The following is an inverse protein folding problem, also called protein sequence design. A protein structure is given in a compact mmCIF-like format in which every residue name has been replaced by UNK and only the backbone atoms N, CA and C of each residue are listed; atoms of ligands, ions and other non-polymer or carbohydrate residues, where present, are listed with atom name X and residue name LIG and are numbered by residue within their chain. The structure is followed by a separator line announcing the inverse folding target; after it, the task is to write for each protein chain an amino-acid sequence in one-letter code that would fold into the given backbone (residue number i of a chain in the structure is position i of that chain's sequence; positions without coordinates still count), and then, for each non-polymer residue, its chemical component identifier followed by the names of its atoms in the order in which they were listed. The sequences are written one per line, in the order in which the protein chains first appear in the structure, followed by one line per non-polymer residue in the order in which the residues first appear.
data_IF_478377713652
#
_entry.id   IF_478377713652
#
_cell.length_a   1.000
_cell.length_b   1.000
_cell.length_c   1.000
_cell.angle_alpha   90.00
_cell.angle_beta   90.00
_cell.angle_gamma   90.00
#
_symmetry.space_group_name_H-M   'P 1'
#
loop_
_entity.id
_entity.type
_entity.pdbx_description
1 polymer ?
#
# COMPACT_ATOMS: atom_id res chain seq x y z
N UNK A 1 -4.67 -28.52 -12.74
CA UNK A 1 -4.98 -27.03 -12.28
C UNK A 1 -4.27 -26.14 -12.68
N UNK A 2 -3.89 -25.53 -13.80
CA UNK A 2 -2.78 -24.44 -14.15
C UNK A 2 -2.56 -23.78 -12.46
N UNK A 3 -1.41 -23.42 -12.45
CA UNK A 3 -1.13 -22.22 -11.27
C UNK A 3 -1.35 -20.72 -11.22
N UNK A 4 -2.29 -20.16 -12.70
CA UNK A 4 -2.93 -19.02 -13.03
C UNK A 4 -4.26 -19.00 -12.11
N UNK A 5 -4.53 -20.23 -12.44
CA UNK A 5 -6.23 -20.19 -11.82
C UNK A 5 -6.20 -20.40 -10.22
N UNK A 6 -5.10 -20.49 -10.02
CA UNK A 6 -4.88 -20.72 -8.31
C UNK A 6 -5.11 -19.60 -7.60
N UNK A 7 -3.92 -18.47 -8.53
CA UNK A 7 -3.19 -17.11 -8.27
C UNK A 7 -4.85 -16.45 -8.67
N UNK A 8 -5.47 -16.58 -9.81
CA UNK A 8 -6.79 -15.74 -9.83
C UNK A 8 -8.00 -15.97 -8.82
N UNK A 9 -8.12 -17.28 -8.53
CA UNK A 9 -8.92 -17.29 -7.50
C UNK A 9 -8.19 -17.24 -5.73
N UNK A 10 -7.32 -17.00 -5.53
CA UNK A 10 -6.80 -16.10 -4.32
C UNK A 10 -6.88 -14.28 -4.39
N UNK A 11 -6.30 -14.19 -5.38
CA UNK A 11 -6.79 -12.70 -5.58
C UNK A 11 -8.19 -12.30 -5.52
N UNK A 12 -9.50 -13.05 -6.71
CA UNK A 12 -10.64 -12.71 -5.92
C UNK A 12 -10.92 -12.62 -4.68
N UNK A 13 -10.60 -14.01 -3.70
CA UNK A 13 -10.42 -14.16 -2.66
C UNK A 13 -10.09 -12.67 -1.20
N UNK A 14 -9.10 -12.08 -2.04
CA UNK A 14 -8.62 -11.13 -1.39
C UNK A 14 -9.22 -9.72 -1.95
N UNK A 15 -10.00 -9.41 -2.44
CA UNK A 15 -10.82 -8.08 -3.38
C UNK A 15 -11.79 -8.58 -2.58
N UNK A 16 -12.22 -9.91 -1.89
CA UNK A 16 -13.91 -10.35 -1.04
C UNK A 16 -13.28 -9.69 0.23
N UNK A 17 -12.05 -9.97 0.91
CA UNK A 17 -11.99 -9.86 2.47
C UNK A 17 -11.32 -8.53 2.14
N UNK A 18 -10.88 -7.54 1.63
CA UNK A 18 -10.52 -6.13 1.14
C UNK A 18 -12.08 -5.58 1.44
N UNK A 19 -13.13 -5.63 0.76
CA UNK A 19 -14.29 -4.98 0.53
C UNK A 19 -14.87 -5.06 2.09
N UNK A 20 -14.77 -6.65 2.55
CA UNK A 20 -15.56 -6.38 4.21
C UNK A 20 -14.79 -5.59 4.90
N UNK A 21 -13.34 -4.99 4.70
CA UNK A 21 -13.27 -4.27 5.53
C UNK A 21 -14.17 -2.47 5.67
N UNK A 22 -14.46 -2.38 4.18
CA UNK A 22 -14.84 -0.99 4.08
C UNK A 22 -16.27 -0.83 5.01
N UNK A 23 -16.35 0.12 5.65
CA UNK A 23 -17.34 0.37 6.85
C UNK A 23 -18.62 0.72 6.19
N UNK A 24 -19.08 1.04 4.85
CA UNK A 24 -20.02 1.26 4.26
C UNK A 24 -20.24 0.50 3.52
N UNK A 25 -21.81 -0.23 2.64
CA UNK A 25 -21.82 -1.25 2.00
C UNK A 25 -21.95 -0.98 0.21
N UNK A 26 -22.10 0.43 0.51
CA UNK A 26 -21.92 1.23 -0.58
C UNK A 26 -20.10 1.96 -1.30
N UNK A 27 -19.51 1.88 -0.23
CA UNK A 27 -17.87 1.84 -0.34
C UNK A 27 -17.76 0.22 -0.98
N UNK A 28 -18.14 -0.76 -0.20
CA UNK A 28 -17.47 -2.55 -0.61
C UNK A 28 -18.20 -2.64 -1.76
N UNK A 29 -19.62 -2.20 -1.99
CA UNK A 29 -19.76 -2.22 -4.23
C UNK A 29 -19.03 -1.27 -4.97
N UNK A 30 -18.68 0.07 -4.67
CA UNK A 30 -18.23 0.61 -5.43
C UNK A 30 -16.15 -0.15 -5.61
N UNK A 31 -16.00 -0.65 -5.04
CA UNK A 31 -14.84 -1.28 -4.56
C UNK A 31 -14.82 -2.40 -5.10
N UNK A 32 -16.25 -3.41 -5.16
CA UNK A 32 -16.27 -4.64 -6.22
C UNK A 32 -16.11 -4.16 -7.50
N UNK A 33 -17.11 -3.13 -7.80
CA UNK A 33 -17.13 -2.25 -9.05
C UNK A 33 -15.73 -1.70 -9.84
N UNK A 34 -15.32 -1.19 -9.71
CA UNK A 34 -13.78 -1.08 -9.83
C UNK A 34 -12.99 -2.20 -10.36
N UNK A 35 -12.62 -3.39 -9.41
CA UNK A 35 -12.05 -4.86 -9.88
C UNK A 35 -13.08 -4.86 -11.25
N UNK A 36 -14.04 -5.57 -11.01
CA UNK A 36 -15.20 -6.32 -12.05
C UNK A 36 -14.91 -5.08 -13.82
N UNK A 37 -14.71 -3.86 -13.77
CA UNK A 37 -14.26 -3.21 -14.58
C UNK A 37 -13.13 -2.60 -14.69
N UNK A 38 -12.13 -3.31 -14.22
CA UNK A 38 -10.65 -2.87 -14.56
C UNK A 38 -10.21 -1.98 -14.23
N UNK A 39 -10.91 -1.01 -13.50
CA UNK A 39 -10.05 0.32 -12.33
C UNK A 39 -9.53 0.15 -11.29
N UNK A 40 -8.34 -0.84 -10.93
CA UNK A 40 -8.35 -2.00 -9.65
C UNK A 40 -7.36 -0.61 -9.29
N UNK A 41 -6.79 0.40 -10.02
CA UNK A 41 -5.53 1.46 -9.05
C UNK A 41 -6.71 2.40 -8.58
N UNK A 42 -7.86 2.25 -8.86
CA UNK A 42 -8.65 3.29 -8.36
C UNK A 42 -9.57 2.85 -7.13
N UNK A 43 -9.51 1.60 -7.50
CA UNK A 43 -10.19 0.61 -6.01
C UNK A 43 -9.09 0.74 -5.12
N UNK A 44 -7.92 0.62 -5.02
CA UNK A 44 -7.00 0.88 -4.21
C UNK A 44 -6.98 1.83 -3.43
N UNK A 45 -6.69 3.58 -4.61
CA UNK A 45 -6.90 4.46 -3.69
C UNK A 45 -7.86 4.69 -3.25
N UNK A 46 -9.23 4.23 -3.35
CA UNK A 46 -10.54 4.34 -2.77
C UNK A 46 -10.76 4.17 -1.34
N UNK A 47 -9.87 2.03 -1.04
CA UNK A 47 -9.78 1.57 -0.32
C UNK A 47 -9.01 2.05 0.68
N UNK A 48 -7.64 3.00 0.25
CA UNK A 48 -6.75 3.51 1.57
C UNK A 48 -7.55 4.60 2.16
N UNK A 49 -7.79 5.63 1.37
CA UNK A 49 -8.80 6.64 1.74
C UNK A 49 -10.03 6.38 2.78
N UNK A 50 -10.60 5.80 2.51
CA UNK A 50 -11.59 4.97 3.74
C UNK A 50 -11.12 4.22 4.94
N UNK A 51 -9.90 3.37 4.47
CA UNK A 51 -9.55 2.56 5.43
C UNK A 51 -8.88 3.78 6.72
N UNK A 52 -8.03 4.71 6.24
CA UNK A 52 -7.26 5.84 6.55
C UNK A 52 -9.03 7.03 7.42
N UNK A 53 -9.85 7.28 6.62
CA UNK A 53 -11.02 8.32 7.28
C UNK A 53 -11.59 7.54 8.38
N UNK A 54 -11.71 5.90 8.66
CA UNK A 54 -12.50 5.81 9.27
C UNK A 54 -11.41 5.03 10.55
N UNK A 55 -9.92 5.07 10.13
CA UNK A 55 -9.21 4.32 11.50
C UNK A 55 -9.75 3.15 11.06
N UNK A 56 -10.28 2.08 10.29
CA UNK A 56 -9.62 0.56 10.26
C UNK A 56 -8.31 -0.02 10.76
N UNK A 57 -9.27 -0.86 11.38
CA UNK A 57 -7.56 -1.41 11.87
C UNK A 57 -7.09 -2.65 11.20
N UNK A 58 -5.80 -2.59 10.82
CA UNK A 58 -5.30 -3.92 9.87
C UNK A 58 -4.17 -4.63 10.76
N UNK A 59 -4.46 -5.77 10.41
CA UNK A 59 -3.38 -7.19 10.66
C UNK A 59 -1.98 -6.20 9.98
N UNK A 60 -0.97 -6.87 10.56
CA UNK A 60 0.07 -6.50 9.68
C UNK A 60 0.40 -7.68 8.19
N UNK A 61 -0.47 -8.86 8.20
CA UNK A 61 -0.82 -9.79 6.96
C UNK A 61 -1.49 -8.75 6.19
N UNK A 62 -2.84 -8.20 6.25
CA UNK A 62 -3.57 -7.56 5.71
C UNK A 62 -2.91 -6.56 5.11
N UNK A 63 -1.90 -5.47 5.95
CA UNK A 63 -1.07 -4.88 5.48
C UNK A 63 -0.16 -4.72 4.12
N UNK A 64 0.75 -6.03 4.23
CA UNK A 64 1.45 -6.74 3.44
C UNK A 64 0.61 -7.31 1.93
N UNK A 65 -0.46 -7.67 2.45
CA UNK A 65 -1.46 -8.41 1.08
C UNK A 65 -1.41 -7.16 0.76
N UNK A 66 -2.25 -5.20 0.95
CA UNK A 66 -2.48 -4.64 0.40
C UNK A 66 -1.34 -4.02 -0.59
N UNK A 67 -0.10 -4.20 0.13
CA UNK A 67 0.94 -3.69 -0.52
C UNK A 67 1.16 -4.58 -2.11
N UNK A 68 1.36 -5.93 -1.56
CA UNK A 68 1.88 -6.49 -3.14
C UNK A 68 0.43 -6.38 -4.12
N UNK A 69 -0.99 -6.16 -3.64
CA UNK A 69 -2.23 -6.11 -4.56
C UNK A 69 -1.68 -4.68 -5.27
N UNK A 70 -0.95 -3.57 -4.32
CA UNK A 70 -0.66 -2.47 -4.83
C UNK A 70 0.38 -2.21 -5.80
N UNK A 71 1.38 -3.15 -5.23
CA UNK A 71 2.96 -3.52 -6.47
C UNK A 71 2.35 -3.92 -7.95
N UNK A 72 1.88 -5.20 -7.64
CA UNK A 72 0.81 -5.76 -8.83
C UNK A 72 0.34 -4.40 -9.74
N UNK A 73 -0.63 -3.90 -9.83
CA UNK A 73 -1.10 -2.45 -10.26
C UNK A 73 -0.32 -0.92 -9.91
N UNK A 74 0.74 -1.27 -10.15
CA UNK A 74 1.70 -0.25 -10.16
C UNK A 74 1.54 1.06 -8.95
N UNK A 75 0.69 0.85 -7.91
CA UNK A 75 0.42 1.54 -7.18
C UNK A 75 1.12 1.46 -5.65
N UNK A 76 2.33 0.81 -5.37
CA UNK A 76 2.55 0.89 -3.74
C UNK A 76 3.37 2.13 -3.65
N UNK A 77 4.30 2.62 -4.75
CA UNK A 77 4.87 3.42 -3.75
C UNK A 77 4.15 4.94 -3.43
N UNK A 78 3.10 4.90 -4.47
CA UNK A 78 1.55 5.59 -4.12
C UNK A 78 0.83 6.10 -2.93
N UNK A 79 0.88 4.61 -2.67
CA UNK A 79 -0.02 4.38 -1.34
C UNK A 79 0.70 4.16 -0.17
N UNK A 80 1.93 3.36 -0.15
CA UNK A 80 2.82 3.41 0.73
C UNK A 80 2.39 3.68 2.07
N UNK A 81 2.71 5.61 2.15
CA UNK A 81 2.89 6.23 3.32
C UNK A 81 1.25 6.25 3.44
N UNK A 82 0.14 5.86 2.82
CA UNK A 82 -1.28 5.61 3.70
C UNK A 82 -1.08 4.30 4.21
N UNK A 83 -0.92 3.80 3.34
CA UNK A 83 -0.97 2.03 3.88
C UNK A 83 -0.30 1.87 5.33
N UNK A 84 1.05 2.43 5.74
CA UNK A 84 1.41 2.63 7.08
C UNK A 84 0.90 2.99 8.02
N UNK A 85 0.14 4.31 7.83
CA UNK A 85 -0.90 5.30 8.65
C UNK A 85 -2.02 4.83 9.06
N UNK A 86 -2.17 3.57 8.35
CA UNK A 86 -3.52 2.64 8.73
C UNK A 86 -3.38 2.39 10.48
N UNK A 87 -4.59 1.79 10.94
CA UNK A 87 -4.48 2.02 12.40
C UNK A 87 -3.94 0.07 12.19
N UNK A 88 -3.46 0.02 13.31
CA UNK A 88 -3.14 -1.24 13.94
C UNK A 88 -4.30 -2.09 14.41
N UNK A 89 -4.57 -3.50 14.23
CA UNK A 89 -5.69 -4.23 15.01
C UNK A 89 -4.63 -4.67 16.27
N UNK A 90 -3.26 -4.80 16.42
CA UNK A 90 -2.17 -5.32 17.36
C UNK A 90 -2.49 -3.94 19.06
N UNK A 91 -3.35 -4.11 20.01
CA UNK A 91 -3.42 -3.67 21.42
C UNK A 91 -2.03 -4.06 21.55
N UNK A 92 -0.99 -2.85 22.33
CA UNK A 92 0.19 -2.50 21.97
C UNK A 92 0.95 -3.33 22.68
N UNK A 93 0.31 -4.74 23.08
CA UNK A 93 0.70 -5.65 24.07
C UNK A 93 2.21 -6.88 23.28
N UNK A 94 2.28 -6.15 22.47
CA UNK A 94 3.29 -6.97 21.53
C UNK A 94 4.48 -6.40 20.93
N UNK A 95 4.27 -5.16 20.71
CA UNK A 95 5.43 -3.90 20.43
C UNK A 95 6.54 -3.66 21.27
N UNK A 96 7.91 -4.55 20.57
CA UNK A 96 8.99 -4.22 20.53
C UNK A 96 9.68 -3.10 21.24
N UNK A 97 9.49 -2.71 22.32
CA UNK A 97 10.34 -1.92 22.97
C UNK A 97 11.33 -1.54 22.70
N UNK A 98 12.12 -0.59 21.80
CA UNK A 98 13.46 -0.14 21.97
C UNK A 98 13.70 0.50 23.49
N UNK A 99 14.94 -0.45 23.88
CA UNK A 99 15.19 0.09 25.45
C UNK A 99 16.18 1.39 24.95
N UNK A 100 16.04 2.31 25.25
CA UNK A 100 17.51 3.68 25.27
C UNK A 100 18.45 2.89 25.65
N UNK A 101 19.49 2.60 24.81
CA UNK A 101 21.00 2.19 24.39
C UNK A 101 21.72 3.17 25.26
N UNK A 102 21.74 3.24 26.22
CA UNK A 102 23.22 4.26 27.03
C UNK A 102 24.54 3.80 26.76
N UNK A 103 24.74 2.85 25.75
CA UNK A 103 25.89 2.52 24.89
C UNK A 103 25.61 3.09 23.89
N UNK A 104 25.15 3.80 23.25
CA UNK A 104 25.48 5.03 21.86
C UNK A 104 27.08 5.65 21.80
N UNK A 105 27.73 5.32 22.63
CA UNK A 105 29.14 5.29 21.79
C UNK A 105 29.36 4.64 20.49
N UNK A 106 29.55 5.88 19.34
CA UNK A 106 29.90 5.70 17.95
C UNK A 106 30.76 4.28 18.05
N UNK A 107 30.41 2.97 17.64
CA UNK A 107 31.69 2.00 17.81
C UNK A 107 32.38 2.26 16.40
N UNK A 108 33.65 2.02 16.71
CA UNK A 108 34.72 2.07 15.54
C UNK A 108 34.00 1.21 14.33
N UNK A 109 33.95 1.40 13.07
CA UNK A 109 33.51 0.28 12.14
C UNK A 109 35.14 -0.70 11.99
N UNK A 110 36.54 -0.40 12.11
CA UNK A 110 37.05 -0.68 12.52
C UNK A 110 37.13 -2.19 13.39
N UNK A 111 36.53 -2.01 14.42
CA UNK A 111 36.00 -2.81 15.79
C UNK A 111 35.63 -3.72 15.36
N UNK A 112 34.37 -3.80 14.63
CA UNK A 112 33.09 -4.62 14.23
C UNK A 112 33.61 -5.11 12.78
N UNK A 113 35.28 -4.94 12.55
CA UNK A 113 34.90 -6.07 11.28
C UNK A 113 34.49 -5.61 9.94
N UNK A 114 33.76 -4.68 10.07
CA UNK A 114 33.39 -4.01 8.53
C UNK A 114 34.02 -3.45 7.28
N UNK A 115 34.65 -4.54 6.92
CA UNK A 115 35.81 -3.95 6.20
C UNK A 115 35.19 -3.07 4.53
N UNK A 116 35.86 -1.90 4.36
CA UNK A 116 35.11 -1.44 3.01
C UNK A 116 35.09 -1.75 1.64
N UNK A 117 35.77 -3.23 1.86
CA UNK A 117 36.19 -3.40 0.49
C UNK A 117 34.66 -4.65 0.25
N UNK A 118 33.94 -4.88 1.22
CA UNK A 118 32.48 -5.07 0.87
C UNK A 118 31.67 -4.16 0.04
N UNK A 119 31.58 -3.30 0.13
CA UNK A 119 30.66 -1.88 0.18
C UNK A 119 31.16 -1.26 -1.34
N UNK A 120 32.45 -1.74 -2.09
CA UNK A 120 32.84 -1.09 -3.05
C UNK A 120 32.13 -1.75 -4.54
N UNK A 121 31.23 -2.37 -4.17
CA UNK A 121 30.70 -3.56 -5.45
C UNK A 121 29.44 -2.75 -5.98
N UNK A 122 28.98 -2.02 -4.90
CA UNK A 122 27.38 -1.42 -5.25
C UNK A 122 27.38 -0.63 -6.10
N UNK A 123 27.58 -0.11 -7.04
CA UNK A 123 27.15 1.12 -7.81
C UNK A 123 25.59 1.56 -7.90
N UNK A 124 25.37 2.27 -7.81
CA UNK A 124 23.98 2.74 -7.77
C UNK A 124 23.51 2.92 -9.32
N UNK A 125 23.08 1.37 -9.23
CA UNK A 125 22.68 1.94 -10.75
C UNK A 125 20.94 2.09 -10.93
N UNK A 126 20.60 3.60 -11.46
CA UNK A 126 19.32 3.21 -11.92
C UNK A 126 17.88 3.59 -11.07
N UNK A 127 17.49 4.73 -10.24
CA UNK A 127 16.34 4.62 -10.14
C UNK A 127 15.47 4.68 -11.67
N UNK A 128 14.61 3.78 -12.15
CA UNK A 128 13.72 3.92 -13.15
C UNK A 128 12.96 5.29 -12.66
N UNK A 129 12.81 6.38 -13.27
CA UNK A 129 11.56 7.22 -12.79
C UNK A 129 10.74 6.93 -14.05
N UNK A 130 9.66 5.95 -13.85
CA UNK A 130 8.73 5.27 -14.30
C UNK A 130 7.77 7.19 -14.51
N UNK A 131 7.52 7.26 -15.86
CA UNK A 131 7.01 8.42 -16.66
C UNK A 131 5.28 8.51 -15.37
N UNK A 132 5.54 9.20 -13.99
CA UNK A 132 3.62 9.25 -13.69
C UNK A 132 2.64 10.38 -14.63
N UNK A 133 1.98 8.83 -15.45
CA UNK A 133 1.59 9.14 -16.26
C UNK A 133 0.00 8.20 -16.30
N UNK A 134 -0.92 8.60 -14.95
CA UNK A 134 -2.48 8.29 -15.11
C UNK A 134 -2.69 9.84 -14.00
N UNK A 135 -2.54 10.94 -14.19
CA UNK A 135 -3.25 11.75 -13.39
C UNK A 135 -4.66 11.94 -13.78
N UNK A 136 -5.75 11.15 -13.69
CA UNK A 136 -7.14 11.42 -13.95
C UNK A 136 -7.48 13.03 -13.56
N UNK A 137 -7.81 13.74 -14.35
CA UNK A 137 -8.47 15.07 -13.55
C UNK A 137 -9.54 15.01 -12.64
N UNK A 138 -9.19 15.06 -11.41
CA UNK A 138 -10.32 15.41 -10.46
C UNK A 138 -11.46 16.39 -11.53
N UNK A 139 -12.65 16.02 -10.92
CA UNK A 139 -13.80 16.76 -11.76
C UNK A 139 -13.74 17.55 -11.18
N UNK A 140 -13.61 19.23 -11.84
CA UNK A 140 -13.97 20.13 -11.18
C UNK A 140 -15.50 20.88 -11.08
N UNK A 141 -15.91 20.65 -9.68
CA UNK A 141 -17.35 21.15 -9.31
C UNK A 141 -18.03 21.87 -9.99
N UNK A 142 -17.53 23.03 -10.61
CA UNK A 142 -17.78 24.46 -10.97
C UNK A 142 -18.26 24.59 -12.24
N UNK A 143 -18.32 23.33 -13.32
CA UNK A 143 -18.27 23.24 -14.44
C UNK A 143 -20.01 22.53 -15.13
N UNK A 144 -20.85 22.35 -14.05
CA UNK A 144 -21.96 21.50 -14.42
C UNK A 144 -23.34 22.35 -14.83
N UNK A 145 -22.95 23.42 -15.15
CA UNK A 145 -24.43 24.66 -15.47
C UNK A 145 -23.87 25.10 -17.49
N UNK A 146 -23.68 24.34 -17.89
CA UNK A 146 -23.91 25.06 -19.91
C UNK A 146 -24.06 23.56 -20.27
N UNK A 147 -25.02 23.03 -20.92
CA UNK A 147 -25.62 22.30 -21.92
C UNK A 147 -26.74 21.79 -21.83
N UNK A 148 -28.00 22.07 -21.78
CA UNK A 148 -29.02 21.85 -22.07
C UNK A 148 -30.19 22.58 -22.70
N UNK A 149 -30.20 23.35 -23.49
CA UNK A 149 -31.09 23.74 -24.25
C UNK A 149 -31.37 22.99 -25.70
#
# INVERSE_FOLDING_TARGET
MSSDSRYEAYEADLWERLAALLPSIEDAESFRDCRESGHQEAGLWMLTQRLLEHQVPLSDRMRAEIEVLAEQWGERLARHDEIISCASDSDDEDSIRLLPDDRSTPVDPAEVGIADSALAGHTTNQIYTAPSSCCWPVADPANARNSAG
#
